data_IF_495579611775
#
_entry.id   IF_495579611775
#
_cell.length_a   1.000
_cell.length_b   1.000
_cell.length_c   1.000
_cell.angle_alpha   90.00
_cell.angle_beta   90.00
_cell.angle_gamma   90.00
#
_symmetry.space_group_name_H-M   'P 1'
#
loop_
_entity.id
_entity.type
_entity.pdbx_description
1 polymer ?
#
# COMPACT_ATOMS: atom_id res chain seq x y z
N UNK A 1 1.64 31.30 15.60
CA UNK A 1 1.54 30.05 15.44
C UNK A 1 2.60 29.28 15.53
N UNK A 2 2.28 28.23 16.12
CA UNK A 2 3.54 27.38 16.58
C UNK A 2 3.59 25.56 15.22
N UNK A 3 4.42 25.46 14.98
CA UNK A 3 4.74 24.32 14.33
C UNK A 3 5.39 23.04 14.91
N UNK A 4 4.40 22.44 15.28
CA UNK A 4 5.12 20.80 15.84
C UNK A 4 5.61 19.82 15.06
N UNK A 5 6.60 18.42 15.56
CA UNK A 5 6.92 17.69 14.92
C UNK A 5 6.89 17.93 13.01
N UNK A 6 7.75 19.05 12.65
CA UNK A 6 7.72 19.43 11.24
C UNK A 6 8.92 17.91 10.37
N UNK A 7 8.18 17.11 9.39
CA UNK A 7 9.59 16.65 8.69
C UNK A 7 9.35 16.12 7.08
N UNK A 8 9.63 15.62 6.62
CA UNK A 8 9.94 15.53 4.77
C UNK A 8 10.15 13.96 4.81
N UNK A 9 9.35 13.74 4.10
CA UNK A 9 9.52 12.06 3.64
C UNK A 9 10.43 11.87 3.08
N UNK A 10 11.33 11.36 2.88
CA UNK A 10 12.58 10.60 2.64
C UNK A 10 12.28 9.71 1.11
N UNK A 11 12.57 9.88 -0.04
CA UNK A 11 12.30 9.26 -1.44
C UNK A 11 13.23 8.32 -1.80
N UNK A 12 12.83 7.51 -2.31
CA UNK A 12 13.35 6.75 -3.19
C UNK A 12 14.64 6.81 -3.89
N UNK A 13 15.74 6.71 -4.79
CA UNK A 13 16.27 7.12 -5.63
C UNK A 13 15.84 6.92 -7.13
N UNK A 14 15.70 8.01 -7.49
CA UNK A 14 15.04 8.03 -9.02
C UNK A 14 13.74 9.01 -8.97
N UNK A 15 12.76 9.27 -7.71
CA UNK A 15 11.96 9.76 -7.65
C UNK A 15 12.62 11.35 -7.25
N UNK A 16 11.47 12.37 -7.76
CA UNK A 16 12.00 14.03 -7.51
C UNK A 16 10.07 14.46 -7.28
N UNK A 17 9.63 13.52 -6.23
CA UNK A 17 8.21 13.87 -5.57
C UNK A 17 8.33 13.58 -4.61
N UNK A 18 8.03 14.52 -3.03
CA UNK A 18 8.44 14.41 -1.81
C UNK A 18 6.77 14.96 -1.28
N UNK A 19 6.33 15.06 -0.03
CA UNK A 19 6.01 15.53 0.89
C UNK A 19 6.12 15.97 2.09
N UNK A 20 5.78 17.34 2.69
CA UNK A 20 6.28 17.88 4.12
C UNK A 20 4.88 17.25 5.15
N UNK A 21 5.13 17.06 6.16
CA UNK A 21 4.18 17.07 7.20
C UNK A 21 3.93 17.82 8.45
N UNK A 22 3.46 18.15 9.45
CA UNK A 22 3.43 19.35 10.89
C UNK A 22 2.00 19.11 11.16
N UNK A 23 2.29 19.62 12.49
CA UNK A 23 1.06 20.39 13.40
C UNK A 23 1.44 21.75 13.08
N UNK A 24 0.02 22.24 12.63
CA UNK A 24 -0.07 23.74 12.52
C UNK A 24 -0.76 23.65 14.04
N UNK A 25 -0.47 24.60 14.79
CA UNK A 25 -1.40 25.42 16.43
C UNK A 25 -1.24 26.75 16.30
N UNK A 26 -2.59 26.83 16.04
CA UNK A 26 -2.98 28.67 16.46
C UNK A 26 -3.44 28.93 17.81
N UNK A 27 -2.70 29.79 18.51
CA UNK A 27 -2.75 30.36 19.98
C UNK A 27 -3.57 31.63 19.66
N UNK A 28 -3.78 32.06 18.56
CA UNK A 28 -4.52 33.49 18.73
C UNK A 28 -6.34 33.19 19.06
N UNK A 29 -6.91 34.20 19.06
CA UNK A 29 -8.79 34.19 19.01
C UNK A 29 -9.00 34.23 17.57
N UNK A 30 -8.61 34.50 16.62
CA UNK A 30 -8.85 34.00 15.03
C UNK A 30 -8.59 33.12 14.24
N UNK A 31 -9.14 32.62 13.53
CA UNK A 31 -8.90 31.88 12.74
C UNK A 31 -8.10 32.22 11.91
N UNK A 32 -6.89 31.31 11.01
CA UNK A 32 -5.62 31.65 10.51
C UNK A 32 -5.35 30.52 9.00
N UNK A 33 -5.38 30.75 8.28
CA UNK A 33 -5.01 30.41 7.00
C UNK A 33 -3.67 29.92 6.23
N UNK A 34 -2.89 28.58 5.86
CA UNK A 34 -1.55 28.33 5.21
C UNK A 34 -1.70 28.46 3.66
N UNK A 35 -1.38 29.64 2.89
CA UNK A 35 -2.05 30.12 2.42
C UNK A 35 -0.81 29.76 1.04
N UNK A 36 0.31 29.47 1.32
CA UNK A 36 1.70 29.01 0.68
C UNK A 36 2.95 28.77 1.05
N UNK A 37 3.61 28.20 0.46
CA UNK A 37 4.96 26.75 1.12
C UNK A 37 5.52 27.20 0.09
N UNK A 38 7.13 27.16 0.36
CA UNK A 38 8.02 27.19 -0.59
C UNK A 38 9.25 26.62 -0.35
N UNK A 39 10.41 26.33 -0.67
CA UNK A 39 11.51 25.21 -0.02
C UNK A 39 12.19 25.66 -1.54
N UNK A 40 13.74 25.78 -1.24
CA UNK A 40 14.92 25.89 -2.38
C UNK A 40 15.33 24.37 -2.94
N UNK A 41 14.62 23.26 -1.65
CA UNK A 41 15.08 21.93 -1.93
C UNK A 41 14.18 21.33 -3.88
N UNK A 42 12.96 22.06 -4.18
CA UNK A 42 11.72 22.00 -4.83
C UNK A 42 11.36 22.61 -5.90
N UNK A 43 11.44 22.46 -7.09
CA UNK A 43 11.13 23.59 -8.11
C UNK A 43 9.67 23.80 -7.95
N UNK A 44 8.51 23.42 -7.33
CA UNK A 44 7.49 23.55 -6.65
C UNK A 44 7.00 23.03 -5.29
N UNK A 45 6.13 24.11 -5.08
CA UNK A 45 5.65 23.22 -3.55
C UNK A 45 4.03 23.98 -3.60
N UNK A 46 3.46 22.70 -3.49
CA UNK A 46 1.84 23.00 -3.06
C UNK A 46 1.53 22.42 -2.07
N UNK A 47 0.31 23.21 -1.57
CA UNK A 47 -0.45 22.75 -0.37
C UNK A 47 -1.53 21.57 -0.74
N UNK A 48 -2.04 20.75 -0.71
CA UNK A 48 -2.59 19.33 -1.02
C UNK A 48 -3.44 19.21 -0.22
N UNK A 49 -4.58 18.53 -0.48
CA UNK A 49 -5.13 17.36 0.37
C UNK A 49 -6.08 15.89 -0.51
N UNK A 50 -6.35 15.15 0.31
CA UNK A 50 -6.93 14.21 -0.08
C UNK A 50 -8.57 13.98 0.34
N UNK A 51 -8.94 13.74 -0.41
CA UNK A 51 -10.74 13.90 -0.57
C UNK A 51 -10.72 12.51 -1.06
N UNK A 52 -12.11 12.44 -0.18
CA UNK A 52 -12.78 10.95 -0.69
C UNK A 52 -13.77 11.32 -1.89
N UNK A 53 -13.87 11.04 -2.93
CA UNK A 53 -15.07 11.82 -3.96
C UNK A 53 -15.28 10.56 -4.65
N UNK A 54 -16.92 10.07 -4.56
CA UNK A 54 -17.30 9.04 -5.44
C UNK A 54 -16.36 8.03 -5.16
N UNK A 55 -16.10 7.62 -3.89
CA UNK A 55 -15.46 6.14 -3.23
C UNK A 55 -13.84 5.89 -3.57
N UNK A 56 -13.17 6.89 -3.89
CA UNK A 56 -11.97 7.36 -4.51
C UNK A 56 -11.18 8.36 -3.36
N UNK A 57 -10.12 7.86 -3.57
CA UNK A 57 -9.36 9.06 -2.19
C UNK A 57 -8.27 9.82 -3.65
N UNK A 58 -8.76 10.90 -3.99
CA UNK A 58 -8.33 11.55 -4.92
C UNK A 58 -7.03 12.62 -4.20
N UNK A 59 -6.06 13.12 -4.32
CA UNK A 59 -5.38 14.09 -4.26
C UNK A 59 -5.78 15.37 -4.90
N UNK A 60 -6.23 16.60 -4.40
CA UNK A 60 -6.52 17.77 -5.21
C UNK A 60 -5.58 19.15 -4.28
N UNK A 61 -4.86 19.96 -5.24
CA UNK A 61 -4.49 20.76 -4.51
C UNK A 61 -5.57 22.03 -4.27
N UNK A 62 -4.96 22.33 -2.91
CA UNK A 62 -5.68 23.23 -2.28
C UNK A 62 -5.45 24.70 -2.17
N UNK A 63 -5.98 25.86 -2.37
CA UNK A 63 -5.85 27.04 -1.90
C UNK A 63 -5.40 27.42 -0.77
N UNK A 64 -5.54 26.50 0.28
CA UNK A 64 -5.31 26.89 1.94
C UNK A 64 -5.88 26.28 2.68
N UNK A 65 -5.13 25.84 3.91
CA UNK A 65 -4.93 24.87 4.63
C UNK A 65 -5.37 25.50 5.86
N UNK A 66 -6.85 25.40 6.52
CA UNK A 66 -7.00 26.74 7.31
C UNK A 66 -6.69 26.09 8.96
N UNK A 67 -6.32 26.76 9.76
CA UNK A 67 -6.40 26.52 11.41
C UNK A 67 -6.78 27.06 12.28
N UNK A 68 -7.48 26.22 12.74
CA UNK A 68 -9.01 27.43 13.79
C UNK A 68 -8.45 27.96 15.22
N UNK A 69 -9.02 28.88 15.22
CA UNK A 69 -8.90 30.23 16.57
C UNK A 69 -8.74 29.17 17.93
N UNK A 70 -7.58 29.08 18.28
CA UNK A 70 -7.23 28.36 19.74
C UNK A 70 -7.16 26.40 19.08
N UNK A 71 -6.55 26.46 18.40
CA UNK A 71 -6.93 24.91 17.71
C UNK A 71 -5.55 24.54 16.73
N UNK A 72 -5.76 23.42 16.12
CA UNK A 72 -4.79 23.16 14.96
C UNK A 72 -5.06 22.15 14.23
N UNK A 73 -4.44 22.36 13.57
CA UNK A 73 -4.36 21.59 11.75
C UNK A 73 -3.53 20.91 11.58
N UNK A 74 -3.89 19.34 11.14
CA UNK A 74 -2.60 18.48 11.60
C UNK A 74 -2.61 17.87 9.91
N UNK A 75 -1.19 18.27 9.19
CA UNK A 75 -0.57 17.86 8.29
C UNK A 75 -0.26 16.33 8.41
N UNK A 76 -0.84 15.59 7.71
CA UNK A 76 -0.52 13.87 7.68
C UNK A 76 -0.84 13.34 6.47
N UNK A 77 -0.06 12.05 6.30
CA UNK A 77 -0.29 10.86 5.14
C UNK A 77 -1.75 11.01 4.71
N UNK A 78 -2.44 10.66 3.99
CA UNK A 78 -3.87 10.71 3.78
C UNK A 78 -4.78 11.86 4.52
N UNK A 79 -4.44 12.70 4.56
CA UNK A 79 -5.03 14.34 4.71
C UNK A 79 -4.07 15.44 4.06
N UNK A 80 -4.10 16.38 4.72
CA UNK A 80 -3.33 17.77 4.40
C UNK A 80 -1.87 17.54 4.56
N UNK A 81 -1.30 18.21 3.31
CA UNK A 81 -0.05 17.60 3.19
C UNK A 81 0.52 18.58 2.31
N UNK A 82 1.83 19.47 1.98
CA UNK A 82 3.04 20.22 1.23
C UNK A 82 3.59 19.25 0.07
N UNK A 83 3.07 19.39 -0.89
CA UNK A 83 3.73 18.42 -1.81
C UNK A 83 4.97 19.23 -2.13
N UNK A 84 6.46 18.47 -2.35
CA UNK A 84 7.35 19.16 -3.00
C UNK A 84 8.11 18.19 -3.93
N UNK A 85 7.32 18.94 -5.82
CA UNK A 85 7.66 18.44 -6.83
C UNK A 85 8.70 19.10 -7.39
N UNK A 86 9.45 18.04 -8.24
CA UNK A 86 10.54 18.24 -9.12
C UNK A 86 11.93 18.51 -8.08
N UNK A 87 12.16 18.05 -7.01
CA UNK A 87 13.08 18.06 -6.54
C UNK A 87 14.51 18.16 -7.19
N UNK A 88 15.32 19.15 -6.42
CA UNK A 88 16.24 19.75 -7.17
C UNK A 88 17.62 18.97 -6.46
N UNK A 89 17.98 18.28 -5.70
CA UNK A 89 18.88 17.29 -5.16
C UNK A 89 18.30 16.27 -4.71
N UNK A 90 19.32 14.95 -4.20
CA UNK A 90 18.68 14.04 -3.81
C UNK A 90 18.27 14.05 -2.05
N UNK A 91 17.34 14.20 -1.21
CA UNK A 91 17.50 13.68 0.02
C UNK A 91 17.36 12.73 0.87
N UNK A 92 17.64 12.47 1.98
CA UNK A 92 18.01 11.29 2.80
C UNK A 92 17.55 12.03 4.37
N UNK A 93 17.48 10.48 4.71
CA UNK A 93 17.00 10.49 5.87
C UNK A 93 18.21 11.03 6.96
N UNK A 94 17.61 12.00 7.89
CA UNK A 94 18.38 13.03 8.37
C UNK A 94 19.01 14.57 7.84
N UNK A 95 18.39 14.09 6.48
CA UNK A 95 18.72 15.75 6.27
C UNK A 95 17.66 16.75 6.20
N UNK A 96 18.58 17.91 6.46
CA UNK A 96 17.58 19.28 7.09
C UNK A 96 17.08 19.93 5.84
N UNK A 97 15.43 20.14 5.76
CA UNK A 97 14.85 21.29 4.70
C UNK A 97 14.21 21.93 5.19
N UNK A 98 14.52 23.72 5.04
CA UNK A 98 13.59 24.43 5.46
C UNK A 98 12.52 24.68 4.25
N UNK A 99 11.49 25.19 4.95
CA UNK A 99 10.56 25.28 4.46
C UNK A 99 9.52 26.87 4.68
N UNK A 100 9.37 27.51 4.09
CA UNK A 100 9.19 29.07 4.54
C UNK A 100 7.74 28.93 4.36
N UNK A 101 6.39 29.05 5.33
CA UNK A 101 5.33 28.76 5.49
C UNK A 101 4.93 30.43 5.30
N UNK A 102 3.74 31.00 4.39
CA UNK A 102 3.22 31.93 4.36
C UNK A 102 1.29 31.75 4.98
N UNK A 103 1.41 32.55 5.54
CA UNK A 103 -0.27 32.83 6.23
C UNK A 103 -1.26 33.75 5.70
N UNK A 104 -2.48 33.83 5.67
CA UNK A 104 -3.47 34.57 5.26
C UNK A 104 -3.01 35.76 6.38
N UNK A 105 -2.62 36.17 7.49
CA UNK A 105 -2.35 37.05 7.97
C UNK A 105 -1.23 37.57 7.56
N UNK A 106 -0.13 37.68 6.62
CA UNK A 106 1.26 37.96 6.41
C UNK A 106 1.97 37.74 6.96
N UNK A 107 1.92 36.94 8.33
CA UNK A 107 3.27 36.02 8.93
C UNK A 107 3.58 34.92 8.01
N UNK A 108 4.78 34.83 7.83
CA UNK A 108 5.88 33.66 7.42
C UNK A 108 6.98 33.01 8.73
N UNK A 109 6.48 31.93 8.50
CA UNK A 109 7.27 31.04 9.62
C UNK A 109 8.06 30.38 8.45
N UNK A 110 9.74 30.75 8.75
CA UNK A 110 10.38 29.50 8.86
C UNK A 110 10.96 28.23 9.24
N UNK A 111 10.25 26.89 9.23
CA UNK A 111 10.31 25.47 9.66
C UNK A 111 11.73 24.91 9.22
N UNK A 112 12.66 24.09 9.63
CA UNK A 112 13.17 23.35 9.41
C UNK A 112 12.89 22.29 9.68
N UNK A 113 12.54 21.15 8.81
CA UNK A 113 11.61 20.00 8.94
C UNK A 113 13.07 18.64 8.64
N UNK A 114 13.20 18.00 9.61
CA UNK A 114 14.02 16.76 9.31
C UNK A 114 13.88 15.37 8.36
N UNK A 115 14.26 15.42 7.27
CA UNK A 115 14.23 14.03 6.41
C UNK A 115 13.88 12.78 7.22
N UNK A 116 13.04 12.50 6.98
CA UNK A 116 12.63 11.00 7.40
C UNK A 116 12.28 10.03 6.96
N UNK A 117 13.47 8.92 7.02
CA UNK A 117 12.66 7.69 6.94
C UNK A 117 11.69 7.07 7.18
N UNK A 118 10.59 6.45 6.17
CA UNK A 118 9.28 5.91 6.62
C UNK A 118 9.82 4.88 7.52
N UNK A 119 10.15 4.52 8.69
CA UNK A 119 10.14 3.80 9.77
C UNK A 119 8.63 4.23 10.36
N UNK A 120 8.05 3.21 10.01
CA UNK A 120 6.52 2.77 10.12
C UNK A 120 6.96 2.85 12.46
N UNK A 121 6.86 3.58 12.72
CA UNK A 121 7.74 3.78 14.26
C UNK A 121 7.53 2.47 14.63
N UNK A 122 8.74 2.22 15.69
CA UNK A 122 8.83 1.65 16.55
C UNK A 122 8.00 1.83 17.69
N UNK A 123 6.63 1.35 17.88
CA UNK A 123 6.03 1.20 19.18
C UNK A 123 7.39 0.75 19.78
N UNK A 124 7.68 1.04 20.88
CA UNK A 124 8.41 0.78 22.35
C UNK A 124 7.07 0.57 22.82
N UNK A 125 6.18 -0.89 23.11
CA UNK A 125 5.36 -1.53 24.25
C UNK A 125 5.69 -2.68 23.52
N UNK A 126 6.47 -3.11 24.82
CA UNK A 126 6.40 -4.76 25.04
C UNK A 126 5.25 -5.55 25.33
N UNK A 127 5.43 -6.46 24.21
CA UNK A 127 4.84 -7.78 24.66
C UNK A 127 5.18 -8.59 23.54
N UNK A 128 5.86 -10.12 23.87
CA UNK A 128 5.43 -11.27 23.92
C UNK A 128 6.17 -12.14 22.41
N UNK A 129 7.60 -12.08 22.12
CA UNK A 129 8.50 -12.96 21.38
C UNK A 129 7.82 -14.15 20.75
N UNK A 130 6.06 -14.72 21.35
CA UNK A 130 5.65 -15.89 20.63
C UNK A 130 4.96 -15.92 19.29
N UNK A 131 4.58 -14.64 18.87
CA UNK A 131 4.17 -14.23 18.02
C UNK A 131 4.59 -14.48 15.98
N UNK A 132 5.82 -14.26 16.09
CA UNK A 132 6.57 -14.13 15.05
C UNK A 132 7.25 -15.23 13.91
N UNK A 133 7.03 -16.75 15.21
CA UNK A 133 6.85 -17.84 14.42
C UNK A 133 5.76 -18.53 13.82
N UNK A 134 5.05 -18.01 13.57
CA UNK A 134 3.58 -18.36 12.91
C UNK A 134 3.74 -17.40 11.80
N UNK A 135 3.65 -16.13 11.81
CA UNK A 135 3.83 -15.08 10.55
C UNK A 135 4.63 -15.32 9.66
N UNK A 136 6.34 -16.10 10.18
CA UNK A 136 7.39 -16.58 9.21
C UNK A 136 6.77 -17.66 8.08
N UNK A 137 5.97 -18.42 8.73
CA UNK A 137 4.95 -19.34 7.79
C UNK A 137 4.05 -19.08 6.76
N UNK A 138 3.51 -17.64 6.57
CA UNK A 138 2.92 -16.95 5.59
C UNK A 138 4.34 -17.22 4.30
N UNK A 139 4.52 -18.43 4.00
CA UNK A 139 5.44 -17.96 2.99
C UNK A 139 5.18 -16.60 1.78
N UNK A 140 5.86 -16.14 1.49
CA UNK A 140 5.68 -14.93 0.81
C UNK A 140 5.23 -15.11 -0.12
N UNK A 141 3.91 -15.72 -0.91
CA UNK A 141 3.35 -16.33 -2.15
C UNK A 141 3.35 -15.14 -3.04
N UNK A 142 3.66 -15.47 -4.65
CA UNK A 142 3.67 -14.71 -5.56
C UNK A 142 2.85 -14.16 -5.84
N UNK A 143 1.83 -13.78 -5.23
CA UNK A 143 0.45 -12.61 -5.54
C UNK A 143 0.80 -11.82 -4.86
N UNK A 144 1.85 -10.94 -4.45
CA UNK A 144 1.92 -9.39 -3.95
C UNK A 144 1.82 -8.37 -5.05
N UNK A 145 2.01 -9.24 -6.37
CA UNK A 145 2.49 -8.53 -7.74
C UNK A 145 2.13 -9.07 -8.88
N UNK A 146 1.31 -9.00 -9.64
CA UNK A 146 0.81 -9.12 -10.94
C UNK A 146 1.58 -9.13 -11.99
N UNK A 147 2.62 -8.62 -12.39
CA UNK A 147 3.69 -8.36 -12.94
C UNK A 147 4.61 -9.29 -13.88
N UNK A 148 4.33 -9.98 -15.09
CA UNK A 148 5.54 -10.97 -15.10
C UNK A 148 7.21 -9.86 -14.54
N UNK A 149 7.95 -11.21 -14.20
CA UNK A 149 9.09 -10.90 -13.77
C UNK A 149 10.73 -11.28 -14.59
N UNK A 150 10.60 -10.85 -16.19
CA UNK A 150 11.40 -10.72 -17.19
C UNK A 150 12.76 -11.06 -16.96
N UNK A 151 13.55 -10.11 -15.92
CA UNK A 151 14.72 -10.17 -15.01
C UNK A 151 15.21 -11.85 -14.53
N UNK A 152 14.07 -12.56 -14.39
CA UNK A 152 13.95 -13.94 -14.44
C UNK A 152 14.07 -14.99 -15.37
N UNK A 153 13.72 -14.69 -16.18
CA UNK A 153 14.21 -15.10 -17.85
C UNK A 153 15.98 -15.48 -17.95
N UNK A 154 16.22 -13.37 -17.76
CA UNK A 154 17.64 -13.20 -17.48
C UNK A 154 18.52 -14.26 -17.17
N UNK A 155 18.30 -14.16 -15.60
CA UNK A 155 19.14 -14.95 -14.46
C UNK A 155 19.07 -16.36 -15.10
N UNK A 156 18.01 -17.20 -15.57
CA UNK A 156 18.14 -18.67 -15.70
C UNK A 156 18.24 -19.13 -16.60
N UNK A 157 18.08 -18.40 -18.22
CA UNK A 157 18.44 -18.41 -19.08
C UNK A 157 18.59 -17.70 -20.31
N UNK A 158 19.53 -16.65 -20.03
CA UNK A 158 20.69 -16.33 -20.60
C UNK A 158 21.33 -16.45 -21.92
N UNK A 159 21.94 -17.59 -21.61
CA UNK A 159 22.13 -18.30 -22.63
C UNK A 159 21.49 -18.81 -23.79
N UNK A 160 20.14 -18.96 -23.46
CA UNK A 160 18.99 -18.85 -24.82
C UNK A 160 18.81 -17.66 -25.20
N UNK A 161 19.19 -16.73 -24.96
CA UNK A 161 18.27 -15.03 -25.98
C UNK A 161 19.76 -14.61 -26.91
N UNK A 162 20.56 -15.05 -27.01
CA UNK A 162 21.67 -14.68 -27.81
C UNK A 162 21.86 -13.49 -27.88
N UNK A 163 22.50 -12.88 -26.36
CA UNK A 163 22.99 -11.40 -26.16
C UNK A 163 24.16 -11.48 -26.26
N UNK A 164 24.30 -10.29 -26.73
CA UNK A 164 25.95 -9.68 -27.11
C UNK A 164 26.42 -9.19 -25.26
N UNK A 165 27.85 -8.96 -25.49
CA UNK A 165 28.23 -9.01 -24.10
C UNK A 165 27.62 -7.47 -23.58
N UNK A 166 27.77 -6.51 -24.09
CA UNK A 166 27.26 -5.11 -23.82
C UNK A 166 25.95 -5.57 -23.20
N UNK A 167 24.32 -6.16 -24.24
CA UNK A 167 23.61 -6.13 -23.42
C UNK A 167 23.23 -6.97 -21.90
N UNK A 168 24.36 -8.04 -21.77
CA UNK A 168 24.54 -8.72 -20.53
C UNK A 168 25.03 -7.65 -20.16
N UNK A 169 25.62 -7.05 -19.66
CA UNK A 169 26.29 -6.04 -18.65
C UNK A 169 25.36 -4.48 -18.56
N UNK A 170 24.64 -4.34 -19.73
CA UNK A 170 23.07 -3.49 -19.29
C UNK A 170 22.36 -3.96 -18.33
N UNK A 171 21.94 -4.89 -18.70
CA UNK A 171 20.78 -6.04 -17.87
C UNK A 171 21.49 -5.89 -16.66
N UNK A 172 22.44 -6.59 -16.09
CA UNK A 172 23.35 -6.77 -15.47
C UNK A 172 23.29 -5.59 -14.47
N UNK A 173 23.49 -4.31 -14.76
CA UNK A 173 24.00 -3.16 -13.92
C UNK A 173 22.15 -2.41 -13.50
N UNK A 174 21.49 -2.57 -14.54
CA UNK A 174 20.03 -2.41 -14.17
C UNK A 174 19.67 -2.93 -13.48
N UNK A 175 19.80 -4.28 -13.06
CA UNK A 175 19.23 -5.62 -11.93
C UNK A 175 20.17 -4.91 -10.81
N UNK A 176 21.24 -4.57 -10.54
CA UNK A 176 21.97 -4.08 -9.46
C UNK A 176 21.41 -2.64 -8.73
N UNK A 177 21.47 -1.23 -9.91
CA UNK A 177 20.55 -0.15 -9.22
C UNK A 177 18.79 -0.75 -8.88
N UNK A 178 18.05 -1.61 -9.45
CA UNK A 178 16.65 -1.37 -9.04
C UNK A 178 16.40 -2.75 -8.02
N UNK A 179 17.55 -3.68 -7.98
CA UNK A 179 16.76 -4.78 -7.26
C UNK A 179 16.97 -4.53 -5.44
N UNK A 180 17.51 -3.98 -5.31
CA UNK A 180 17.99 -3.35 -4.40
C UNK A 180 16.31 -2.74 -3.58
N UNK A 181 16.15 -1.73 -4.54
CA UNK A 181 14.28 -1.41 -3.90
C UNK A 181 13.44 -1.84 -4.39
N UNK A 182 13.23 -2.92 -5.11
CA UNK A 182 12.20 -4.01 -5.15
C UNK A 182 12.50 -4.91 -3.99
N UNK A 183 13.49 -4.99 -3.57
CA UNK A 183 13.69 -6.14 -2.66
C UNK A 183 12.97 -5.19 -1.11
N UNK A 184 13.66 -4.42 -0.98
CA UNK A 184 12.84 -3.46 0.13
C UNK A 184 11.30 -2.88 0.14
N UNK A 185 10.53 -2.67 -0.68
CA UNK A 185 9.51 -2.69 -1.33
C UNK A 185 8.59 -3.76 -1.11
N UNK A 186 9.57 -5.19 -1.44
CA UNK A 186 8.66 -6.77 -0.86
C UNK A 186 8.66 -6.61 0.54
N UNK A 187 9.40 -6.10 1.18
CA UNK A 187 9.89 -6.61 2.51
C UNK A 187 8.78 -5.23 3.60
N UNK A 188 8.52 -4.13 2.94
CA UNK A 188 7.64 -3.57 3.48
C UNK A 188 6.02 -4.07 3.10
N UNK A 189 5.89 -3.95 2.19
CA UNK A 189 4.58 -4.91 1.80
C UNK A 189 4.38 -6.29 2.69
N UNK A 190 5.29 -7.21 2.83
CA UNK A 190 5.22 -8.31 3.96
C UNK A 190 4.69 -7.69 5.21
N UNK A 191 5.27 -6.43 5.67
CA UNK A 191 5.39 -5.90 6.90
C UNK A 191 4.29 -5.16 7.20
N UNK A 192 3.83 -4.62 6.37
CA UNK A 192 2.32 -3.77 5.85
C UNK A 192 0.67 -5.10 6.75
N UNK A 193 1.39 -5.85 5.20
CA UNK A 193 0.43 -7.22 5.84
C UNK A 193 0.19 -7.54 7.17
N UNK A 194 0.99 -8.02 8.00
CA UNK A 194 1.45 -8.24 8.79
C UNK A 194 0.99 -7.16 10.16
N UNK A 195 0.95 -5.86 9.90
CA UNK A 195 0.28 -4.72 10.74
C UNK A 195 -1.17 -4.84 10.70
N UNK A 196 -1.42 -5.02 9.22
CA UNK A 196 -2.77 -4.85 9.40
C UNK A 196 -3.92 -5.82 9.58
N UNK A 197 -2.79 -7.07 9.43
CA UNK A 197 -3.38 -8.72 10.14
C UNK A 197 -3.81 -8.35 11.82
N UNK A 198 -2.76 -7.56 12.64
CA UNK A 198 -2.16 -7.23 13.61
C UNK A 198 -3.51 -6.60 14.64
N UNK A 199 -3.16 -4.82 13.76
CA UNK A 199 -4.42 -3.90 14.20
C UNK A 199 -6.05 -4.55 13.89
N UNK A 200 -6.62 -5.85 13.00
CA UNK A 200 -7.49 -6.07 12.73
C UNK A 200 -7.93 -7.20 13.91
N UNK A 201 -6.84 -7.80 14.23
CA UNK A 201 -7.30 -8.66 15.45
C UNK A 201 -7.40 -7.94 16.82
N UNK A 202 -6.38 -6.89 16.89
CA UNK A 202 -6.49 -6.17 18.18
C UNK A 202 -7.88 -5.67 17.97
N UNK A 203 -8.58 -5.13 17.26
CA UNK A 203 -9.99 -4.46 17.31
C UNK A 203 -9.07 -2.83 17.41
N UNK A 204 -8.71 -2.65 16.69
CA UNK A 204 -7.98 -0.99 15.86
C UNK A 204 -9.34 -0.68 15.52
N UNK A 205 -8.99 0.57 15.36
CA UNK A 205 -10.46 1.54 14.24
C UNK A 205 -9.86 1.39 13.37
N UNK A 206 -11.22 1.56 12.61
CA UNK A 206 -10.89 1.46 11.20
C UNK A 206 -9.78 2.17 10.46
N UNK A 207 -9.90 4.04 11.16
CA UNK A 207 -9.46 4.71 10.48
C UNK A 207 -7.70 4.35 10.34
N UNK A 208 -7.41 3.53 11.51
CA UNK A 208 -5.83 2.95 11.60
C UNK A 208 -5.44 2.15 10.38
N UNK A 209 -6.62 1.13 10.41
CA UNK A 209 -6.36 -0.07 9.16
C UNK A 209 -6.68 0.61 7.76
N UNK A 210 -6.81 1.70 7.61
CA UNK A 210 -7.36 2.25 6.47
C UNK A 210 -5.87 3.11 5.94
N UNK A 211 -5.39 3.41 6.82
CA UNK A 211 -4.07 4.74 6.68
C UNK A 211 -2.56 2.87 6.09
N UNK A 212 -2.86 2.13 7.25
CA UNK A 212 -1.93 1.01 7.08
C UNK A 212 -2.39 0.31 5.61
N UNK A 213 -3.31 0.07 4.95
CA UNK A 213 -4.14 -0.19 3.37
C UNK A 213 -3.92 0.51 2.67
N UNK A 214 -4.00 2.04 2.26
CA UNK A 214 -3.18 3.07 2.07
C UNK A 214 -1.53 2.96 1.88
N UNK A 215 -0.95 2.52 2.56
CA UNK A 215 0.26 2.56 2.73
C UNK A 215 0.99 1.40 1.95
N UNK A 216 0.33 -0.11 2.25
CA UNK A 216 0.45 -1.27 1.42
C UNK A 216 -0.20 -1.18 0.13
N UNK A 217 -1.22 -0.50 -0.56
CA UNK A 217 -1.60 -0.40 -1.96
C UNK A 217 -0.63 0.57 -2.71
N UNK A 218 0.22 1.66 -1.62
CA UNK A 218 1.26 2.39 -2.69
C UNK A 218 2.29 1.48 -2.72
N UNK A 219 2.99 0.80 -1.39
CA UNK A 219 3.56 -0.05 -2.14
C UNK A 219 4.09 -0.91 -2.74
N UNK A 220 2.53 -1.51 -2.97
CA UNK A 220 2.47 -2.80 -3.96
C UNK A 220 2.14 -2.24 -5.75
N UNK A 221 1.61 -0.91 -5.55
CA UNK A 221 1.81 -0.07 -6.94
C UNK A 221 2.97 0.20 -6.91
N UNK A 222 4.00 0.68 -6.57
CA UNK A 222 5.43 0.66 -6.65
C UNK A 222 5.74 -0.43 -6.98
N UNK A 223 5.96 -1.55 -6.58
CA UNK A 223 6.53 -2.71 -7.00
C UNK A 223 5.97 -2.95 -8.60
N UNK A 224 4.54 -2.63 -9.02
CA UNK A 224 3.92 -2.70 -10.26
C UNK A 224 4.78 -1.78 -11.07
N UNK A 225 4.95 -0.78 -10.94
CA UNK A 225 5.62 0.40 -11.73
C UNK A 225 7.15 -0.04 -11.75
N UNK A 226 7.83 -0.48 -10.67
CA UNK A 226 9.08 -1.03 -10.83
C UNK A 226 9.43 -1.96 -11.89
N UNK A 227 9.26 -3.08 -11.89
CA UNK A 227 8.59 -4.05 -12.67
C UNK A 227 8.33 -3.57 -14.21
N UNK A 228 7.48 -2.57 -14.13
CA UNK A 228 6.98 -2.18 -15.91
C UNK A 228 8.18 -1.51 -16.33
N UNK A 229 9.02 -0.42 -15.66
CA UNK A 229 10.15 0.31 -16.02
C UNK A 229 11.28 -0.84 -16.15
N UNK A 230 11.60 -2.21 -15.36
CA UNK A 230 12.11 -3.37 -15.92
C UNK A 230 11.97 -4.29 -17.05
N UNK A 231 10.60 -3.90 -17.23
CA UNK A 231 10.54 -4.22 -18.75
C UNK A 231 10.37 -3.82 -20.32
N UNK A 232 10.60 -2.71 -19.63
CA UNK A 232 10.69 -1.31 -20.76
C UNK A 232 12.37 -0.94 -20.81
N UNK A 233 13.30 -1.40 -19.88
CA UNK A 233 14.52 -1.41 -19.91
C UNK A 233 14.72 -2.76 -20.65
N UNK A 234 14.34 -3.68 -21.01
CA UNK A 234 14.38 -4.70 -21.69
C UNK A 234 14.70 -4.76 -22.72
N UNK A 235 13.28 -4.01 -23.55
CA UNK A 235 12.94 -3.71 -24.91
C UNK A 235 14.21 -2.36 -25.21
N UNK A 236 14.63 -1.81 -24.71
CA UNK A 236 15.68 -0.32 -25.00
C UNK A 236 16.93 -1.23 -24.90
N UNK A 237 17.19 -2.54 -23.91
CA UNK A 237 18.23 -2.94 -24.48
C UNK A 237 18.49 -4.21 -25.82
N UNK A 238 17.42 -4.87 -26.03
CA UNK A 238 17.30 -5.92 -26.77
C UNK A 238 16.43 -5.75 -28.17
N UNK A 239 17.09 -6.24 -28.97
CA UNK A 239 16.06 -6.35 -30.15
C UNK A 239 14.83 -6.85 -29.89
N UNK A 240 13.42 -7.03 -31.00
CA UNK A 240 12.43 -7.44 -30.95
C UNK A 240 12.25 -8.95 -30.90
N UNK A 241 13.31 -9.51 -31.42
CA UNK A 241 13.59 -11.24 -31.86
C UNK A 241 13.66 -11.65 -30.39
N UNK A 242 14.61 -11.09 -29.47
CA UNK A 242 15.59 -11.48 -28.37
C UNK A 242 14.41 -10.69 -27.20
N UNK A 243 13.52 -9.59 -27.39
CA UNK A 243 12.15 -9.32 -26.58
C UNK A 243 11.12 -10.40 -26.57
N UNK A 244 10.84 -10.89 -27.39
CA UNK A 244 9.65 -12.15 -27.64
C UNK A 244 10.42 -13.01 -27.60
N UNK A 245 11.41 -13.89 -26.91
CA UNK A 245 11.63 -14.78 -27.02
C UNK A 245 12.14 -14.43 -25.68
N UNK A 246 12.54 -13.51 -24.64
CA UNK A 246 12.11 -13.60 -23.26
C UNK A 246 10.99 -13.68 -23.16
N UNK A 247 10.13 -13.19 -23.90
CA UNK A 247 8.24 -13.49 -23.34
C UNK A 247 7.73 -14.80 -23.43
N UNK A 248 8.59 -15.47 -24.52
CA UNK A 248 7.86 -17.07 -25.09
C UNK A 248 8.69 -17.95 -23.45
N UNK A 249 10.13 -17.26 -23.41
CA UNK A 249 10.15 -18.30 -22.62
C UNK A 249 9.85 -18.29 -20.98
N UNK A 250 9.85 -17.09 -20.67
CA UNK A 250 8.57 -16.54 -19.54
C UNK A 250 7.51 -17.58 -19.71
N UNK A 251 6.44 -17.37 -20.56
CA UNK A 251 5.35 -18.57 -20.84
C UNK A 251 5.50 -19.82 -20.43
N UNK A 252 6.67 -20.09 -21.03
CA UNK A 252 6.64 -21.86 -21.11
C UNK A 252 7.44 -22.07 -19.47
N UNK A 253 8.45 -21.39 -18.92
CA UNK A 253 9.41 -21.76 -17.84
C UNK A 253 8.45 -21.34 -16.47
N UNK A 254 8.15 -20.13 -16.32
CA UNK A 254 7.58 -19.61 -15.41
C UNK A 254 5.92 -18.63 -15.14
N UNK A 255 4.94 -19.35 -16.40
CA UNK A 255 3.63 -19.22 -16.27
C UNK A 255 3.14 -20.12 -15.04
N UNK A 256 2.24 -19.55 -14.12
CA UNK A 256 1.73 -20.32 -12.97
C UNK A 256 0.50 -21.17 -14.08
N UNK A 257 1.27 -22.64 -13.72
CA UNK A 257 0.00 -23.26 -14.35
C UNK A 257 -1.28 -23.75 -13.82
N UNK A 258 -2.26 -23.60 -14.70
CA UNK A 258 -3.63 -22.92 -14.61
C UNK A 258 -4.30 -23.99 -13.71
N UNK A 259 -3.79 -25.08 -13.57
CA UNK A 259 -4.06 -26.58 -12.52
C UNK A 259 -3.77 -26.20 -11.15
N UNK A 260 -2.83 -25.61 -11.20
CA UNK A 260 -1.59 -25.19 -9.47
C UNK A 260 -3.14 -24.21 -8.88
N UNK A 261 -3.16 -23.35 -9.76
CA UNK A 261 -3.89 -21.93 -8.86
C UNK A 261 -5.78 -22.76 -8.17
N UNK A 262 -5.60 -23.39 -7.46
CA UNK A 262 -6.94 -23.37 -6.56
C UNK A 262 -7.65 -22.08 -6.38
N UNK A 263 -8.39 -21.94 -6.61
CA UNK A 263 -9.64 -20.98 -6.19
C UNK A 263 -9.14 -19.94 -4.63
N UNK A 264 -8.80 -20.97 -4.22
CA UNK A 264 -8.66 -20.88 -2.95
C UNK A 264 -7.59 -20.30 -2.30
N UNK A 265 -6.66 -20.35 -3.26
CA UNK A 265 -4.97 -20.04 -2.40
C UNK A 265 -5.04 -18.68 -3.50
N UNK A 266 -6.12 -18.00 -4.31
CA UNK A 266 -5.73 -16.83 -4.66
C UNK A 266 -6.91 -15.96 -3.73
N UNK A 267 -7.52 -16.30 -3.26
CA UNK A 267 -8.55 -15.36 -2.23
C UNK A 267 -7.18 -15.05 -0.74
N UNK A 268 -6.79 -15.97 -0.39
CA UNK A 268 -5.75 -16.14 0.76
C UNK A 268 -4.47 -14.69 0.64
N UNK A 269 -4.44 -14.68 -0.17
CA UNK A 269 -3.12 -13.59 -0.74
C UNK A 269 -3.99 -12.09 -1.01
N UNK A 270 -5.06 -12.08 -1.14
CA UNK A 270 -5.33 -10.74 -1.97
C UNK A 270 -5.54 -9.70 -0.76
N UNK A 271 -5.74 -10.67 0.85
CA UNK A 271 -5.93 -9.28 1.58
C UNK A 271 -5.73 -9.92 2.96
N UNK A 272 -4.91 -9.03 3.45
CA UNK A 272 -4.16 -9.22 5.01
C UNK A 272 -5.17 -8.89 6.44
N UNK A 273 -6.31 -8.72 5.91
CA UNK A 273 -7.20 -8.63 7.11
C UNK A 273 -7.71 -10.14 6.99
N UNK A 274 -7.90 -10.29 8.67
CA UNK A 274 -8.53 -11.86 8.79
C UNK A 274 -9.96 -12.00 8.30
N UNK A 275 -10.73 -12.99 7.77
CA UNK A 275 -11.92 -13.47 7.42
C UNK A 275 -12.66 -14.18 9.00
N UNK A 276 -13.19 -13.50 9.92
CA UNK A 276 -13.38 -13.65 11.07
C UNK A 276 -14.81 -14.61 11.08
N UNK A 277 -16.01 -13.97 9.82
CA UNK A 277 -16.92 -15.21 9.21
C UNK A 277 -16.80 -16.67 9.33
N UNK A 278 -15.63 -16.80 8.66
CA UNK A 278 -15.14 -18.49 8.61
C UNK A 278 -15.06 -18.69 9.66
N UNK A 279 -15.03 -18.50 10.90
CA UNK A 279 -14.54 -19.01 12.33
C UNK A 279 -16.68 -19.36 12.74
N UNK A 280 -17.34 -18.67 12.71
CA UNK A 280 -18.77 -18.64 12.25
C UNK A 280 -19.20 -19.74 11.77
N UNK A 281 -19.02 -20.11 10.10
CA UNK A 281 -19.17 -20.46 9.41
C UNK A 281 -18.59 -21.88 9.90
N UNK A 282 -17.37 -22.36 10.54
CA UNK A 282 -16.81 -23.87 10.88
C UNK A 282 -17.45 -23.82 11.96
N UNK A 283 -17.44 -23.20 12.92
CA UNK A 283 -17.16 -23.43 14.40
C UNK A 283 -18.33 -22.67 15.53
N UNK A 284 -19.39 -22.19 14.59
CA UNK A 284 -20.57 -21.48 15.66
C UNK A 284 -21.10 -22.52 16.37
N UNK A 285 -21.30 -23.82 16.50
CA UNK A 285 -21.43 -24.69 17.65
C UNK A 285 -20.09 -24.27 19.34
N UNK A 286 -19.07 -24.21 18.77
CA UNK A 286 -18.66 -24.00 19.92
C UNK A 286 -18.33 -22.27 20.66
N UNK A 287 -19.24 -21.58 20.29
CA UNK A 287 -19.73 -20.35 20.27
C UNK A 287 -20.90 -19.82 20.91
N UNK A 288 -21.14 -21.48 21.78
CA UNK A 288 -22.76 -20.78 22.52
C UNK A 288 -23.89 -19.66 21.83
N UNK A 289 -24.22 -19.94 20.32
CA UNK A 289 -24.62 -18.15 20.44
C UNK A 289 -26.17 -18.88 20.21
N UNK A 290 -27.03 -17.59 20.79
CA UNK A 290 -28.62 -17.88 20.92
C UNK A 290 -29.35 -17.79 19.35
N UNK A 291 -30.37 -18.26 19.85
CA UNK A 291 -30.63 -18.47 17.86
C UNK A 291 -31.10 -16.94 16.99
N UNK A 292 -31.38 -15.87 18.22
CA UNK A 292 -31.24 -14.69 17.65
C UNK A 292 -30.22 -14.23 17.06
N UNK A 293 -28.62 -14.56 18.34
CA UNK A 293 -26.91 -14.16 17.31
C UNK A 293 -27.20 -14.94 15.96
N UNK A 294 -27.39 -16.41 16.07
CA UNK A 294 -27.11 -16.78 14.79
C UNK A 294 -27.91 -16.49 13.41
N UNK A 295 -29.27 -16.05 13.73
CA UNK A 295 -30.32 -15.64 12.76
C UNK A 295 -29.77 -14.54 12.50
N UNK A 296 -28.87 -13.10 12.86
CA UNK A 296 -28.71 -12.04 13.04
C UNK A 296 -27.53 -12.21 12.06
N UNK A 297 -26.72 -13.04 12.26
CA UNK A 297 -25.05 -13.46 11.95
C UNK A 297 -25.19 -14.06 10.19
N UNK A 298 -26.69 -14.93 10.21
CA UNK A 298 -26.80 -15.39 8.92
C UNK A 298 -27.72 -14.91 7.65
N UNK A 299 -28.25 -13.78 8.11
CA UNK A 299 -28.81 -12.50 7.69
C UNK A 299 -27.80 -11.53 7.46
N UNK A 300 -27.03 -11.11 8.11
CA UNK A 300 -25.32 -10.48 7.44
C UNK A 300 -24.89 -11.23 7.03
N UNK A 301 -24.40 -12.42 6.65
CA UNK A 301 -23.51 -13.23 5.99
C UNK A 301 -24.31 -13.49 4.39
N UNK A 302 -25.49 -13.76 4.37
CA UNK A 302 -26.46 -13.41 3.12
C UNK A 302 -26.60 -12.21 2.65
N UNK A 303 -26.35 -11.11 3.25
CA UNK A 303 -26.75 -9.99 2.26
C UNK A 303 -24.80 -9.61 2.08
N UNK A 304 -23.65 -9.67 2.69
CA UNK A 304 -22.44 -9.50 2.46
C UNK A 304 -21.52 -10.31 1.35
N UNK A 305 -21.84 -11.10 1.46
CA UNK A 305 -21.42 -12.80 0.79
C UNK A 305 -21.11 -12.41 -0.37
N UNK A 306 -22.09 -12.07 -1.05
CA UNK A 306 -22.43 -11.95 -2.88
C UNK A 306 -21.88 -10.47 -3.18
N UNK A 307 -21.72 -9.65 -2.02
CA UNK A 307 -20.77 -8.12 -2.01
C UNK A 307 -19.05 -8.47 -2.32
N UNK A 308 -18.93 -9.11 -1.24
CA UNK A 308 -17.71 -9.52 -0.70
C UNK A 308 -16.87 -10.42 -1.86
N UNK A 309 -17.65 -11.24 -2.77
CA UNK A 309 -17.28 -12.08 -3.90
C UNK A 309 -17.22 -11.44 -5.20
N UNK A 310 -18.48 -10.57 -5.09
CA UNK A 310 -17.93 -9.50 -6.41
C UNK A 310 -16.45 -9.07 -6.14
N UNK A 311 -16.22 -8.63 -5.24
CA UNK A 311 -14.66 -8.26 -5.00
C UNK A 311 -13.89 -8.43 -5.18
N UNK A 312 -13.61 -9.88 -5.02
CA UNK A 312 -12.55 -10.89 -4.94
C UNK A 312 -12.70 -10.86 -6.29
N UNK A 313 -13.59 -11.13 -7.40
CA UNK A 313 -13.53 -11.80 -8.62
C UNK A 313 -13.03 -9.94 -9.60
N UNK A 314 -13.08 -9.46 -8.75
CA UNK A 314 -12.82 -8.14 -9.62
C UNK A 314 -11.17 -7.83 -9.38
N UNK A 315 -10.60 -8.23 -8.12
CA UNK A 315 -9.20 -8.20 -7.97
C UNK A 315 -8.42 -9.47 -9.05
N UNK A 316 -9.40 -10.55 -8.89
CA UNK A 316 -9.02 -11.66 -9.70
C UNK A 316 -8.56 -11.40 -11.18
N UNK A 317 -9.49 -10.74 -11.57
CA UNK A 317 -9.69 -10.48 -13.13
C UNK A 317 -8.58 -9.39 -12.98
N UNK A 318 -8.65 -8.12 -12.33
CA UNK A 318 -7.48 -6.94 -12.62
C UNK A 318 -6.13 -7.61 -12.58
N UNK A 319 -6.02 -8.45 -11.90
CA UNK A 319 -4.70 -9.39 -11.31
C UNK A 319 -4.49 -10.27 -13.19
N UNK A 320 -5.39 -10.94 -13.37
CA UNK A 320 -4.82 -10.97 -14.80
C UNK A 320 -4.91 -10.45 -15.84
N UNK A 321 -5.33 -9.20 -15.89
CA UNK A 321 -5.64 -7.91 -16.61
C UNK A 321 -4.10 -7.56 -16.43
N UNK A 322 -3.67 -6.93 -15.48
CA UNK A 322 -2.59 -7.09 -15.34
C UNK A 322 -1.12 -7.54 -16.06
N UNK A 323 -1.26 -8.74 -15.79
CA UNK A 323 -0.29 -10.06 -16.25
C UNK A 323 -0.30 -10.18 -17.77
N UNK A 324 -1.04 -10.30 -18.17
CA UNK A 324 -1.38 -9.78 -20.03
C UNK A 324 -1.00 -9.09 -20.67
N UNK A 325 -0.93 -7.97 -19.11
CA UNK A 325 -1.08 -6.34 -19.94
C UNK A 325 0.57 -6.66 -20.31
N UNK A 326 1.23 -6.90 -19.22
CA UNK A 326 2.47 -7.20 -19.40
C UNK A 326 3.20 -7.77 -20.19
N UNK A 327 2.88 -9.22 -20.48
CA UNK A 327 3.16 -9.80 -21.36
C UNK A 327 2.72 -9.83 -22.91
N UNK A 328 1.78 -8.73 -23.00
CA UNK A 328 1.47 -8.46 -24.57
C UNK A 328 1.91 -7.37 -24.67
N UNK A 329 3.00 -6.69 -23.85
CA UNK A 329 3.65 -5.64 -24.12
C UNK A 329 2.72 -4.42 -24.04
N UNK A 330 1.47 -4.35 -23.87
CA UNK A 330 0.54 -2.78 -23.33
C UNK A 330 1.46 -1.59 -22.58
N UNK A 331 1.25 -0.75 -22.90
CA UNK A 331 1.19 0.66 -22.74
C UNK A 331 1.58 0.78 -21.35
N UNK A 332 2.55 1.99 -20.84
CA UNK A 332 2.86 2.04 -19.15
C UNK A 332 1.54 2.59 -19.01
N UNK A 333 0.98 3.58 -19.33
CA UNK A 333 -0.41 3.81 -19.20
C UNK A 333 -1.06 3.10 -18.45
N UNK A 334 -1.69 2.25 -19.36
CA UNK A 334 -2.86 0.80 -19.23
C UNK A 334 -2.23 0.12 -18.46
N UNK A 335 -0.84 -0.02 -18.01
CA UNK A 335 -0.69 -0.91 -16.77
C UNK A 335 -0.97 -0.10 -15.33
N UNK A 336 -0.26 1.01 -15.46
CA UNK A 336 -1.17 1.96 -14.25
C UNK A 336 -2.16 2.13 -13.89
N UNK A 337 -3.53 2.47 -14.74
CA UNK A 337 -4.71 2.61 -14.64
C UNK A 337 -4.76 0.79 -14.16
N UNK A 338 -4.39 -0.05 -14.63
CA UNK A 338 -4.99 -1.22 -14.00
C UNK A 338 -4.55 -1.24 -12.99
N UNK A 339 -3.23 -0.98 -12.40
CA UNK A 339 -2.52 -0.76 -10.98
C UNK A 339 -3.40 0.21 -9.84
N UNK A 340 -4.03 1.20 -10.26
CA UNK A 340 -4.94 2.00 -9.33
C UNK A 340 -6.19 1.36 -9.30
N UNK A 341 -6.65 1.09 -10.29
CA UNK A 341 -8.19 -0.04 -10.34
C UNK A 341 -8.15 -1.19 -8.71
N UNK A 342 -6.91 -1.82 -9.52
CA UNK A 342 -6.39 -3.34 -8.36
C UNK A 342 -6.69 -2.69 -6.78
N UNK A 343 -6.02 -1.48 -6.83
CA UNK A 343 -5.33 -0.97 -5.62
C UNK A 343 -6.81 -0.47 -4.67
N UNK A 344 -7.87 -0.16 -5.42
CA UNK A 344 -9.30 0.34 -5.02
C UNK A 344 -9.80 -0.58 -4.54
N UNK A 345 -10.34 -1.58 -5.54
CA UNK A 345 -10.80 -2.96 -4.89
C UNK A 345 -9.99 -3.82 -3.74
N UNK A 346 -8.66 -4.00 -3.66
CA UNK A 346 -8.26 -4.70 -2.46
C UNK A 346 -8.50 -3.93 -1.09
N UNK A 347 -8.66 -2.45 -1.36
CA UNK A 347 -8.54 -1.37 -0.25
C UNK A 347 -10.45 -1.92 0.13
N UNK A 348 -11.26 -1.85 -0.75
CA UNK A 348 -13.21 -2.52 -0.55
C UNK A 348 -12.57 -3.68 0.03
N UNK A 349 -12.48 -4.62 0.03
CA UNK A 349 -12.32 -5.68 0.75
C UNK A 349 -11.62 -5.93 2.18
N UNK A 350 -10.69 -5.03 2.96
CA UNK A 350 -10.09 -4.79 3.63
C UNK A 350 -11.15 -3.80 4.16
N UNK A 351 -11.75 -3.18 4.44
CA UNK A 351 -12.93 -2.18 4.52
C UNK A 351 -14.12 -3.08 5.01
N UNK A 352 -14.48 -4.08 3.85
CA UNK A 352 -15.92 -5.20 3.83
C UNK A 352 -15.44 -6.09 5.27
N UNK A 353 -13.99 -6.33 5.58
CA UNK A 353 -13.58 -7.43 6.47
C UNK A 353 -13.42 -6.64 8.00
N UNK A 354 -12.85 -5.29 7.80
CA UNK A 354 -13.44 -4.78 9.03
C UNK A 354 -14.90 -4.61 9.38
N UNK A 355 -15.66 -4.09 8.41
CA UNK A 355 -17.08 -3.90 8.82
C UNK A 355 -17.97 -5.22 9.27
N UNK A 356 -17.44 -6.51 8.75
CA UNK A 356 -17.53 -7.96 9.06
C UNK A 356 -17.60 -8.10 11.15
N UNK A 357 -16.06 -7.78 10.86
CA UNK A 357 -15.76 -7.37 12.43
C UNK A 357 -16.66 -6.79 13.45
N UNK A 358 -16.73 -5.81 12.95
CA UNK A 358 -17.28 -4.54 13.72
C UNK A 358 -18.49 -5.02 13.78
N UNK A 359 -19.48 -5.67 13.17
CA UNK A 359 -20.84 -6.08 13.33
C UNK A 359 -20.80 -7.29 13.93
N UNK A 360 -20.00 -8.32 14.32
CA UNK A 360 -19.60 -9.12 14.73
C UNK A 360 -19.78 -8.76 16.26
N UNK A 361 -18.88 -7.81 16.45
CA UNK A 361 -18.63 -7.18 18.03
C UNK A 361 -20.12 -6.78 18.74
N UNK A 362 -21.26 -6.49 17.45
CA UNK A 362 -22.75 -5.77 17.80
C UNK A 362 -23.36 -6.65 17.89
N UNK A 363 -23.17 -7.97 17.47
CA UNK A 363 -24.24 -8.79 17.74
C UNK A 363 -23.42 -10.32 19.03
N UNK A 364 -22.32 -10.38 19.07
CA UNK A 364 -21.75 -11.31 20.11
C UNK A 364 -21.55 -10.72 21.47
N UNK A 365 -21.57 -11.11 22.51
CA UNK A 365 -21.02 -10.61 23.89
C UNK A 365 -19.45 -10.89 24.01
N UNK A 366 -18.64 -10.25 24.69
CA UNK A 366 -16.98 -9.74 24.61
C UNK A 366 -16.77 -11.44 24.82
N UNK A 367 -17.16 -12.65 25.59
CA UNK A 367 -16.72 -13.59 25.44
C UNK A 367 -16.81 -14.33 24.34
N UNK A 368 -17.88 -14.39 23.60
CA UNK A 368 -18.47 -15.06 22.79
C UNK A 368 -17.19 -14.24 21.55
N UNK A 369 -17.13 -13.40 21.02
CA UNK A 369 -15.62 -12.43 20.44
C UNK A 369 -14.49 -12.74 20.76
N UNK A 370 -14.58 -12.81 21.84
CA UNK A 370 -13.08 -13.02 22.21
C UNK A 370 -12.48 -14.73 21.95
N UNK A 371 -13.58 -15.54 22.22
CA UNK A 371 -13.68 -17.18 21.87
C UNK A 371 -13.52 -16.88 20.09
N UNK A 372 -14.02 -16.02 19.35
CA UNK A 372 -13.92 -16.30 17.78
C UNK A 372 -12.57 -15.92 17.41
N UNK A 373 -11.72 -15.29 18.43
CA UNK A 373 -10.79 -14.32 17.91
C UNK A 373 -9.15 -15.63 18.44
N UNK A 374 -9.76 -16.09 19.57
CA UNK A 374 -9.32 -17.02 19.81
C UNK A 374 -8.87 -18.71 18.63
N UNK A 375 -10.56 -18.68 18.23
CA UNK A 375 -10.45 -19.92 17.24
C UNK A 375 -9.78 -19.33 16.06
N UNK A 376 -10.09 -18.18 15.89
CA UNK A 376 -9.35 -17.59 14.48
C UNK A 376 -7.68 -18.04 14.16
N UNK A 377 -7.12 -17.62 15.74
CA UNK A 377 -5.97 -17.60 15.66
C UNK A 377 -5.11 -19.05 16.19
N UNK A 378 -6.06 -20.00 16.57
CA UNK A 378 -5.32 -21.33 16.35
C UNK A 378 -5.27 -22.67 14.57
N UNK A 379 -6.55 -21.77 14.29
CA UNK A 379 -6.85 -22.22 12.88
C UNK A 379 -6.32 -21.74 11.80
N UNK A 380 -5.26 -20.44 11.94
CA UNK A 380 -4.90 -20.01 11.06
C UNK A 380 -3.01 -19.48 11.28
#
# INVERSE_FOLDING_TARGET
>A
MSIDEPYVREVPPGQQISASFMTLKNDTDAEIALIKASSDVAKTVELHEHVHEGGMMKMRQVPKITVPAKGSTVLKPGGYHIMLIGLQRKIKAGDKIELALEFDNGTIETVTSTVKKIMMGKMKGGMGGMHMKGIQKMKMKKHTNPMPNFMRVFMKMSDKLNLSAEQVTKLKAGMKERGPAIKELTASVVKLEADIYSAAINGEPLNKIDQLANSLMHERLNIIKGKTACRESFKEILDEKQFQKVVELYKENFMPKAEKMGKMEMIKHTNPAPNLMQVIKKMGDKLNLTEKQVTDLEKWGSERGPIMKKQYQAVTQLEADIFQAGLNNESVDKISQLGDAITQERIKIIRGKMFCRDNMKRILDDKQYNKVIELYKANN
#
